data_IF_993991401951
#
_entry.id   IF_993991401951
#
_cell.length_a   1.000
_cell.length_b   1.000
_cell.length_c   1.000
_cell.angle_alpha   90.00
_cell.angle_beta   90.00
_cell.angle_gamma   90.00
#
_symmetry.space_group_name_H-M   'P 1'
#
loop_
_entity.id
_entity.type
_entity.pdbx_description
1 polymer ?
#
# COMPACT_ATOMS: atom_id res chain seq x y z
N UNK A 1 35.01 6.28 11.03
CA UNK A 1 34.27 5.75 10.08
C UNK A 1 32.54 5.61 10.62
N UNK A 2 31.88 5.22 11.42
CA UNK A 2 30.60 5.42 11.88
C UNK A 2 30.10 6.73 11.94
N UNK A 3 30.71 7.53 11.85
CA UNK A 3 30.42 9.00 11.98
C UNK A 3 30.24 9.56 10.24
N UNK A 4 31.17 9.17 10.17
CA UNK A 4 31.44 9.66 8.37
C UNK A 4 30.43 8.72 7.27
N UNK A 5 30.11 7.73 7.89
CA UNK A 5 29.15 6.35 7.41
C UNK A 5 27.13 7.38 7.38
N UNK A 6 27.16 7.53 8.97
CA UNK A 6 26.04 8.18 9.32
C UNK A 6 25.86 9.62 8.48
N UNK A 7 27.45 10.73 8.16
CA UNK A 7 26.77 11.43 7.46
C UNK A 7 26.29 11.50 5.63
N UNK A 8 27.15 10.21 5.28
CA UNK A 8 27.00 9.77 3.95
C UNK A 8 25.25 9.00 3.79
N UNK A 9 25.16 8.37 4.76
CA UNK A 9 24.17 8.09 4.46
C UNK A 9 22.63 8.79 4.86
N UNK A 10 22.73 10.36 6.11
CA UNK A 10 21.85 11.40 5.32
C UNK A 10 22.10 12.03 4.27
N UNK A 11 23.31 11.94 3.51
CA UNK A 11 23.41 13.14 2.82
C UNK A 11 22.72 12.50 0.98
N UNK A 12 22.94 10.69 1.14
CA UNK A 12 21.93 9.71 0.05
C UNK A 12 21.11 9.80 0.25
N UNK A 13 20.32 10.05 1.50
CA UNK A 13 18.57 9.85 1.69
C UNK A 13 18.50 10.95 1.58
N UNK A 14 18.77 12.36 1.48
CA UNK A 14 18.21 13.87 1.61
C UNK A 14 18.43 14.06 0.00
N UNK A 15 19.72 13.59 -0.42
CA UNK A 15 19.58 13.29 -2.19
C UNK A 15 18.40 12.82 -2.91
N UNK A 16 18.15 11.63 -2.27
CA UNK A 16 16.78 10.77 -2.78
C UNK A 16 15.85 11.23 -2.82
N UNK A 17 15.49 11.85 -1.90
CA UNK A 17 14.42 12.76 -1.36
C UNK A 17 14.19 13.56 -2.39
N UNK A 18 15.46 14.41 -2.33
CA UNK A 18 15.10 15.70 -3.34
C UNK A 18 15.05 15.60 -4.75
N UNK A 19 15.84 13.64 -5.49
CA UNK A 19 16.11 13.60 -6.99
C UNK A 19 13.98 13.15 -6.58
N UNK A 20 13.59 12.67 -6.14
CA UNK A 20 12.23 12.36 -6.15
C UNK A 20 11.26 13.10 -5.90
N UNK A 21 11.42 14.16 -4.76
CA UNK A 21 10.35 15.43 -4.85
C UNK A 21 10.36 16.39 -6.06
N UNK A 22 11.53 16.56 -6.67
CA UNK A 22 12.01 17.34 -7.89
C UNK A 22 10.91 16.55 -9.13
N UNK A 23 11.03 15.23 -9.77
CA UNK A 23 10.53 14.01 -10.71
C UNK A 23 9.14 14.50 -10.34
N UNK A 24 8.55 14.60 -9.49
CA UNK A 24 7.25 14.38 -8.80
C UNK A 24 6.57 15.72 -9.30
N UNK A 25 7.42 17.16 -8.86
CA UNK A 25 7.19 18.55 -9.49
C UNK A 25 7.40 18.25 -10.72
N UNK A 26 7.97 17.71 -11.51
CA UNK A 26 8.10 17.93 -12.96
C UNK A 26 6.58 17.70 -13.44
N UNK A 27 6.69 15.68 -13.23
CA UNK A 27 5.68 15.33 -13.46
C UNK A 27 4.04 15.87 -12.96
N UNK A 28 4.02 16.95 -12.40
CA UNK A 28 2.90 17.61 -11.76
C UNK A 28 2.40 18.87 -12.47
N UNK A 29 3.78 19.53 -12.70
CA UNK A 29 3.48 20.80 -13.62
C UNK A 29 3.15 20.27 -15.38
N UNK A 30 4.23 19.30 -15.93
CA UNK A 30 3.50 18.65 -16.92
C UNK A 30 2.55 18.08 -17.37
N UNK A 31 1.47 17.40 -16.59
CA UNK A 31 0.27 17.05 -16.33
C UNK A 31 -0.80 18.91 -16.25
N UNK A 32 -0.42 19.38 -15.64
CA UNK A 32 -1.13 20.80 -15.79
C UNK A 32 -1.28 21.45 -17.10
N UNK A 33 0.34 21.18 -17.54
CA UNK A 33 0.49 22.28 -18.36
C UNK A 33 -0.18 21.79 -19.60
N UNK A 34 -0.15 19.92 -20.04
CA UNK A 34 -1.08 19.15 -20.69
C UNK A 34 -2.15 19.61 -20.95
N UNK A 35 -3.10 19.34 -19.32
CA UNK A 35 -4.59 19.40 -19.02
C UNK A 35 -4.77 21.00 -19.54
N UNK A 36 -4.22 21.95 -19.21
CA UNK A 36 -4.64 23.37 -19.86
C UNK A 36 -4.55 23.34 -20.92
N UNK A 37 -3.56 23.04 -22.15
CA UNK A 37 -4.20 22.72 -23.63
C UNK A 37 -4.91 22.15 -23.83
N UNK A 38 -5.28 21.10 -23.24
CA UNK A 38 -6.52 20.07 -23.56
C UNK A 38 -7.89 21.01 -23.41
N UNK A 39 -7.61 21.97 -22.08
CA UNK A 39 -8.91 22.10 -21.92
C UNK A 39 -9.12 23.97 -23.19
N UNK A 40 -8.34 24.72 -23.67
CA UNK A 40 -8.19 26.00 -24.34
C UNK A 40 -8.51 25.53 -25.62
N UNK A 41 -8.53 24.33 -25.91
CA UNK A 41 -8.41 23.68 -27.36
C UNK A 41 -10.11 23.01 -28.12
N UNK A 42 -10.90 23.26 -26.40
CA UNK A 42 -12.26 22.37 -26.50
C UNK A 42 -13.17 23.59 -26.85
N UNK A 43 -14.18 23.05 -27.68
CA UNK A 43 -14.96 23.88 -28.65
C UNK A 43 -16.16 24.70 -27.22
N UNK A 44 -16.51 25.83 -27.72
CA UNK A 44 -17.59 26.65 -26.99
C UNK A 44 -18.63 25.93 -26.52
N UNK A 45 -19.38 25.14 -27.03
CA UNK A 45 -20.22 24.08 -26.30
C UNK A 45 -19.76 23.61 -25.19
N UNK A 46 -18.64 23.53 -24.35
CA UNK A 46 -18.27 22.53 -23.82
C UNK A 46 -17.91 24.00 -22.47
N UNK A 47 -17.72 24.52 -23.14
CA UNK A 47 -17.70 26.36 -21.85
C UNK A 47 -19.05 26.43 -21.30
N UNK A 48 -20.04 26.17 -22.41
CA UNK A 48 -21.28 26.78 -22.06
C UNK A 48 -22.22 25.90 -21.40
N UNK A 49 -21.21 24.62 -21.04
CA UNK A 49 -21.68 23.19 -19.94
C UNK A 49 -21.15 23.39 -18.32
N UNK A 50 -19.98 24.24 -18.11
CA UNK A 50 -19.63 24.10 -17.16
C UNK A 50 -18.48 25.62 -16.34
N UNK A 51 -18.63 25.79 -14.83
CA UNK A 51 -18.24 26.70 -14.75
C UNK A 51 -17.43 27.15 -13.97
N UNK A 52 -16.25 28.26 -14.94
CA UNK A 52 -15.19 28.68 -14.72
C UNK A 52 -14.31 28.31 -13.79
N UNK A 53 -15.06 28.36 -12.54
CA UNK A 53 -14.40 27.81 -11.27
C UNK A 53 -14.64 26.42 -10.96
N UNK A 54 -14.97 25.61 -11.71
CA UNK A 54 -14.79 24.09 -11.88
C UNK A 54 -13.72 23.57 -12.41
N UNK A 55 -13.13 24.67 -13.27
CA UNK A 55 -12.42 24.17 -14.48
C UNK A 55 -10.99 24.44 -13.74
N UNK A 56 -11.36 25.23 -12.85
CA UNK A 56 -10.03 26.05 -12.14
C UNK A 56 -9.83 24.77 -11.21
N UNK A 57 -10.93 24.76 -10.33
CA UNK A 57 -10.38 23.50 -9.16
C UNK A 57 -9.94 22.08 -10.10
N UNK A 58 -10.65 21.55 -10.98
CA UNK A 58 -10.22 20.70 -11.84
C UNK A 58 -8.69 20.45 -12.18
N UNK A 59 -7.98 21.72 -12.70
CA UNK A 59 -6.63 21.99 -13.19
C UNK A 59 -5.68 21.71 -11.46
N UNK A 60 -6.09 22.71 -10.69
CA UNK A 60 -5.76 22.86 -9.58
C UNK A 60 -5.22 21.86 -8.35
N UNK A 61 -6.62 21.67 -7.83
CA UNK A 61 -7.51 20.63 -6.66
C UNK A 61 -6.92 19.27 -6.99
N UNK A 62 -8.18 18.37 -8.31
CA UNK A 62 -7.78 17.40 -8.98
C UNK A 62 -6.51 17.04 -9.03
N UNK A 63 -6.10 17.36 -9.98
CA UNK A 63 -4.50 17.10 -10.42
C UNK A 63 -3.48 16.78 -9.03
N UNK A 64 -3.65 17.98 -8.17
CA UNK A 64 -2.69 17.89 -7.04
C UNK A 64 -3.27 16.59 -6.14
N UNK A 65 -4.57 16.05 -6.23
CA UNK A 65 -5.24 14.91 -5.33
C UNK A 65 -4.41 13.17 -6.20
N UNK A 66 -4.14 13.56 -7.48
CA UNK A 66 -4.30 12.10 -7.92
C UNK A 66 -2.60 12.28 -8.17
N UNK A 67 -1.78 13.46 -8.25
CA UNK A 67 -0.10 13.19 -8.84
C UNK A 67 0.16 12.82 -7.19
N UNK A 68 -0.31 13.86 -5.87
CA UNK A 68 0.53 13.32 -4.70
C UNK A 68 0.74 11.85 -4.07
N UNK A 69 -0.02 11.02 -4.22
CA UNK A 69 -0.44 10.22 -3.78
C UNK A 69 0.31 8.90 -4.72
N UNK A 70 0.09 9.38 -5.74
CA UNK A 70 1.06 8.54 -6.65
C UNK A 70 2.60 8.52 -6.75
N UNK A 71 2.92 9.80 -6.49
CA UNK A 71 4.23 10.31 -6.23
C UNK A 71 4.65 9.31 -4.87
N UNK A 72 4.19 9.67 -4.04
CA UNK A 72 4.64 8.99 -2.95
C UNK A 72 4.55 7.36 -2.52
N UNK A 73 3.86 6.60 -3.22
CA UNK A 73 4.10 5.25 -3.61
C UNK A 73 4.85 5.07 -4.30
N UNK A 74 5.30 5.35 -6.07
CA UNK A 74 6.25 5.38 -6.70
C UNK A 74 7.23 5.26 -6.03
N UNK A 75 8.19 6.47 -4.67
CA UNK A 75 9.19 6.84 -3.93
C UNK A 75 9.51 5.43 -3.12
N UNK A 76 8.42 5.09 -2.25
CA UNK A 76 8.14 4.24 -1.46
C UNK A 76 8.54 2.93 -2.34
N UNK A 77 7.80 2.53 -3.47
CA UNK A 77 8.08 1.10 -3.66
C UNK A 77 9.61 0.69 -4.51
N UNK A 78 10.00 1.66 -5.18
CA UNK A 78 11.07 1.90 -5.52
C UNK A 78 12.33 1.59 -4.46
N UNK A 79 12.21 2.10 -3.38
CA UNK A 79 13.09 2.24 -2.18
C UNK A 79 13.15 1.28 -1.79
N UNK A 80 11.76 0.65 -1.74
CA UNK A 80 11.65 -0.99 -0.74
C UNK A 80 12.13 -2.06 -1.36
N UNK A 81 11.84 -1.82 -3.03
CA UNK A 81 12.61 -2.94 -4.10
C UNK A 81 13.60 -2.94 -3.67
N UNK A 82 14.52 -1.88 -4.02
CA UNK A 82 15.96 -1.65 -3.39
C UNK A 82 16.32 -2.47 -2.38
N UNK A 83 15.56 -1.81 -0.95
CA UNK A 83 16.13 -2.44 0.40
C UNK A 83 15.90 -3.63 0.27
N UNK A 84 14.61 -4.53 -0.49
CA UNK A 84 14.27 -5.96 0.02
C UNK A 84 15.62 -6.71 -1.24
N UNK A 85 15.85 -6.11 -2.30
CA UNK A 85 16.81 -7.17 -3.11
C UNK A 85 18.50 -6.71 -2.34
N UNK A 86 18.72 -5.56 -2.04
CA UNK A 86 20.02 -5.39 -1.30
C UNK A 86 20.51 -6.14 -0.21
N UNK A 87 18.72 -6.08 0.48
CA UNK A 87 18.76 -7.08 1.76
C UNK A 87 19.23 -8.57 1.52
N UNK A 88 17.98 -8.99 0.66
CA UNK A 88 18.33 -10.51 -0.05
C UNK A 88 20.04 -11.23 0.12
N UNK A 89 20.64 -9.88 -0.89
CA UNK A 89 21.91 -10.02 -1.34
C UNK A 89 22.80 -10.35 -0.12
N UNK A 90 22.52 -9.06 0.41
CA UNK A 90 23.73 -9.12 1.62
C UNK A 90 23.72 -10.53 2.59
N UNK A 91 22.34 -10.64 3.03
CA UNK A 91 21.91 -11.89 3.57
C UNK A 91 22.79 -13.08 3.53
N UNK A 92 22.57 -13.49 1.82
CA UNK A 92 23.07 -14.50 1.33
C UNK A 92 25.12 -14.89 1.73
N UNK A 93 25.09 -13.41 1.42
CA UNK A 93 26.59 -13.03 1.57
C UNK A 93 26.96 -13.24 2.56
N UNK A 94 26.07 -12.86 3.78
CA UNK A 94 27.06 -13.27 5.03
C UNK A 94 27.12 -14.43 6.03
N UNK A 95 25.14 -15.24 5.12
CA UNK A 95 25.34 -16.85 5.39
C UNK A 95 24.50 -17.76 4.70
N UNK A 96 25.05 -18.46 4.07
CA UNK A 96 23.91 -19.20 3.26
C UNK A 96 22.85 -20.54 3.69
N UNK A 97 23.51 -20.69 4.97
CA UNK A 97 22.73 -21.17 5.86
C UNK A 97 21.80 -20.96 6.66
N UNK A 98 21.82 -20.08 6.64
CA UNK A 98 21.29 -18.94 7.52
C UNK A 98 20.18 -18.56 6.57
N UNK A 99 20.82 -17.80 5.49
CA UNK A 99 19.72 -17.37 4.51
C UNK A 99 18.57 -18.49 3.85
N UNK A 100 19.09 -19.93 3.75
CA UNK A 100 17.77 -20.94 3.59
C UNK A 100 16.86 -21.06 4.52
N UNK A 101 17.72 -21.22 5.72
CA UNK A 101 16.44 -21.30 6.64
C UNK A 101 15.75 -20.14 7.00
N UNK A 102 16.01 -18.56 6.79
CA UNK A 102 15.04 -17.77 6.53
C UNK A 102 13.75 -17.76 5.51
N UNK A 103 14.20 -18.30 4.16
CA UNK A 103 13.62 -18.24 3.46
C UNK A 103 12.85 -19.23 3.75
N UNK A 104 12.60 -20.39 3.72
CA UNK A 104 12.54 -21.74 4.43
C UNK A 104 11.05 -21.17 5.61
N UNK A 105 11.06 -19.99 6.44
CA UNK A 105 10.07 -19.17 6.93
C UNK A 105 9.00 -18.41 6.30
N UNK A 106 9.79 -17.72 5.10
CA UNK A 106 9.10 -16.54 4.20
C UNK A 106 8.39 -17.10 3.69
N UNK A 107 8.67 -18.48 3.12
CA UNK A 107 7.53 -18.96 1.92
C UNK A 107 6.10 -19.17 2.11
N UNK A 108 5.25 -19.87 3.14
CA UNK A 108 4.62 -19.76 4.02
C UNK A 108 3.59 -18.50 4.41
N UNK A 109 4.37 -17.33 4.81
CA UNK A 109 4.36 -16.04 4.95
C UNK A 109 3.32 -15.71 3.63
N UNK A 110 4.06 -15.86 2.83
CA UNK A 110 3.94 -15.22 1.43
C UNK A 110 2.97 -15.94 0.94
N UNK A 111 2.58 -17.01 1.21
CA UNK A 111 1.60 -17.76 -0.13
C UNK A 111 0.21 -17.80 0.79
N UNK A 112 0.40 -17.56 2.55
CA UNK A 112 -0.97 -16.69 3.46
C UNK A 112 -1.51 -15.53 2.94
N UNK A 113 0.20 -14.67 2.76
CA UNK A 113 -0.81 -13.07 2.20
C UNK A 113 -1.44 -13.08 0.54
N UNK A 114 -0.58 -13.94 -0.16
CA UNK A 114 -1.26 -13.72 -1.41
C UNK A 114 -2.74 -14.10 -1.56
N UNK A 115 -2.91 -15.23 -1.23
CA UNK A 115 -4.12 -15.89 -0.78
C UNK A 115 -5.14 -15.36 0.23
N UNK A 116 -5.05 -14.61 0.92
CA UNK A 116 -5.46 -13.36 1.47
C UNK A 116 -5.50 -12.01 0.56
N UNK A 117 -4.54 -11.38 -0.31
CA UNK A 117 -4.58 -10.80 -1.31
C UNK A 117 -5.78 -10.91 -2.30
N UNK A 118 -5.65 -12.52 -3.01
CA UNK A 118 -6.79 -12.90 -3.89
C UNK A 118 -8.35 -12.95 -2.86
N UNK A 119 -8.73 -13.39 -2.06
CA UNK A 119 -9.82 -13.30 -1.01
C UNK A 119 -10.11 -12.17 -1.07
N UNK A 120 -9.70 -11.10 -0.20
CA UNK A 120 -9.91 -9.72 -0.30
C UNK A 120 -9.96 -8.92 -1.34
N UNK A 121 -9.50 -9.03 -2.65
CA UNK A 121 -10.17 -8.31 -3.95
C UNK A 121 -11.22 -8.78 -4.22
N UNK A 122 -11.54 -10.20 -4.15
CA UNK A 122 -12.66 -10.74 -4.75
C UNK A 122 -13.72 -9.98 -3.41
N UNK A 123 -13.93 -10.01 -2.25
CA UNK A 123 -14.66 -9.37 -1.22
C UNK A 123 -14.56 -7.77 -1.83
N UNK A 124 -13.96 -7.43 -1.84
CA UNK A 124 -14.32 -5.45 -2.12
C UNK A 124 -14.47 -5.28 -3.30
N UNK A 125 -14.72 -6.27 -4.70
CA UNK A 125 -15.57 -6.33 -6.01
C UNK A 125 -16.92 -6.24 -5.50
N UNK A 126 -17.04 -7.31 -4.63
CA UNK A 126 -18.44 -7.55 -3.96
C UNK A 126 -19.15 -6.53 -3.11
N UNK A 127 -18.32 -5.79 -2.42
CA UNK A 127 -18.55 -4.62 -2.04
C UNK A 127 -18.61 -3.38 -2.77
N UNK A 128 -18.01 -3.19 -3.52
CA UNK A 128 -18.23 -2.40 -5.34
C UNK A 128 -19.50 -2.20 -5.64
N UNK A 129 -19.69 -3.40 -5.88
CA UNK A 129 -21.01 -4.02 -6.39
C UNK A 129 -22.07 -3.25 -5.18
N UNK A 130 -22.48 -3.74 -4.28
CA UNK A 130 -23.08 -2.95 -3.10
C UNK A 130 -23.55 -1.50 -3.17
N UNK A 131 -22.42 -0.93 -3.53
CA UNK A 131 -21.88 0.72 -3.52
C UNK A 131 -22.56 1.05 -4.70
N UNK A 132 -22.35 0.17 -5.93
CA UNK A 132 -23.37 0.59 -7.19
C UNK A 132 -24.37 0.75 -6.67
N UNK A 133 -25.26 -0.62 -6.23
CA UNK A 133 -26.56 -0.90 -6.06
C UNK A 133 -26.99 0.21 -5.35
N UNK A 134 -26.64 0.82 -4.26
CA UNK A 134 -26.85 1.49 -3.34
C UNK A 134 -26.94 2.92 -4.03
N UNK A 135 -26.06 3.40 -4.77
CA UNK A 135 -25.95 4.19 -5.73
C UNK A 135 -26.94 4.59 -6.44
N UNK A 136 -27.21 3.60 -6.95
CA UNK A 136 -28.11 3.45 -8.39
C UNK A 136 -29.61 3.89 -7.56
N UNK A 137 -30.07 3.13 -6.35
CA UNK A 137 -31.15 3.77 -5.37
C UNK A 137 -31.67 4.68 -5.15
N UNK A 138 -30.00 5.58 -4.39
CA UNK A 138 -30.24 6.96 -4.32
C UNK A 138 -30.59 8.16 -5.56
N UNK A 139 -29.97 7.40 -6.85
CA UNK A 139 -30.34 8.39 -8.05
C UNK A 139 -31.29 7.95 -8.75
N UNK A 140 -31.92 7.37 -8.14
CA UNK A 140 -33.55 6.89 -8.74
C UNK A 140 -34.29 7.33 -8.11
N UNK A 141 -34.12 7.32 -6.07
CA UNK A 141 -35.20 8.40 -5.31
C UNK A 141 -34.77 9.98 -5.82
N UNK A 142 -33.88 10.30 -5.87
CA UNK A 142 -32.96 11.87 -5.60
C UNK A 142 -33.97 12.63 -7.42
N UNK A 143 -33.71 11.21 -8.29
CA UNK A 143 -34.30 11.84 -9.71
C UNK A 143 -35.69 12.42 -10.07
N UNK A 144 -36.36 11.02 -8.92
CA UNK A 144 -37.81 11.36 -8.69
C UNK A 144 -38.16 11.97 -7.17
N UNK A 145 -37.67 12.77 -7.38
CA UNK A 145 -37.90 13.29 -5.44
C UNK A 145 -39.67 13.97 -5.16
N UNK A 146 -39.70 14.11 -6.55
CA UNK A 146 -41.13 15.20 -6.25
C UNK A 146 -42.31 13.27 -6.60
N UNK A 147 -42.14 12.41 -6.76
CA UNK A 147 -42.83 11.29 -7.15
C UNK A 147 -42.50 10.78 -5.68
N UNK A 148 -41.78 10.52 -5.21
CA UNK A 148 -41.38 10.04 -3.64
C UNK A 148 -42.26 10.74 -2.23
N UNK A 149 -41.93 12.25 -3.05
CA UNK A 149 -42.82 13.02 -1.59
C UNK A 149 -44.31 13.11 -1.94
N UNK A 150 -44.86 12.97 -3.64
CA UNK A 150 -46.12 13.17 -3.62
C UNK A 150 -46.95 11.55 -3.37
N UNK A 151 -46.24 10.56 -3.23
CA UNK A 151 -46.49 9.05 -2.73
C UNK A 151 -46.29 8.93 -1.06
N UNK A 152 -45.29 10.22 -0.77
CA UNK A 152 -44.67 9.88 0.77
C UNK A 152 -44.28 8.66 1.42
N UNK A 153 -43.94 8.13 0.22
CA UNK A 153 -42.64 7.51 0.21
C UNK A 153 -41.27 6.91 0.91
N UNK A 154 -41.18 8.16 1.39
CA UNK A 154 -39.79 8.37 1.76
C UNK A 154 -38.79 7.31 2.60
N UNK A 155 -39.80 6.87 4.29
CA UNK A 155 -39.12 5.94 4.56
C UNK A 155 -39.29 4.45 4.06
N UNK A 156 -40.19 4.05 2.59
CA UNK A 156 -39.61 2.83 2.07
C UNK A 156 -37.80 2.86 1.31
N UNK A 157 -37.47 4.35 0.80
CA UNK A 157 -36.55 4.53 -0.10
C UNK A 157 -35.09 4.46 0.47
N UNK A 158 -35.73 4.64 1.86
CA UNK A 158 -34.55 4.89 3.09
C UNK A 158 -33.94 3.99 3.33
N UNK A 159 -35.24 2.69 3.66
CA UNK A 159 -34.65 1.16 4.07
C UNK A 159 -34.44 0.84 2.86
N UNK A 160 -34.59 0.58 1.86
CA UNK A 160 -33.41 0.54 0.56
C UNK A 160 -32.73 0.71 0.49
N UNK A 161 -32.18 1.84 0.79
CA UNK A 161 -30.89 2.24 0.62
C UNK A 161 -29.93 1.76 1.93
N UNK A 162 -30.71 1.53 3.23
CA UNK A 162 -29.85 1.30 4.10
C UNK A 162 -29.87 -0.45 4.39
N UNK A 163 -30.68 -1.23 3.69
CA UNK A 163 -30.52 -2.56 3.45
C UNK A 163 -29.53 -2.76 2.44
N UNK A 164 -29.64 -2.26 1.27
CA UNK A 164 -28.12 -2.18 0.27
C UNK A 164 -27.06 -1.83 1.23
N UNK A 165 -26.94 -0.93 1.84
CA UNK A 165 -25.50 -0.34 2.97
C UNK A 165 -25.27 -1.44 3.91
N UNK A 166 -25.94 -1.75 4.70
CA UNK A 166 -26.05 -3.09 4.95
C UNK A 166 -25.51 -4.03 5.04
N UNK A 167 -25.76 -4.41 3.96
CA UNK A 167 -24.96 -5.64 3.05
C UNK A 167 -23.52 -5.60 3.15
N UNK A 168 -23.26 -3.94 2.31
CA UNK A 168 -21.95 -3.57 1.95
C UNK A 168 -20.78 -3.76 3.34
N UNK A 169 -21.77 -2.95 4.17
CA UNK A 169 -20.74 -2.78 5.42
C UNK A 169 -20.68 -4.49 6.46
N UNK A 170 -21.18 -5.33 6.42
CA UNK A 170 -21.02 -7.05 6.11
C UNK A 170 -20.16 -7.64 5.99
N UNK A 171 -20.24 -7.47 4.53
CA UNK A 171 -19.33 -7.51 3.96
C UNK A 171 -17.59 -6.97 4.35
N UNK A 172 -17.86 -5.63 4.42
CA UNK A 172 -16.72 -4.77 4.87
C UNK A 172 -15.59 -5.19 6.49
N UNK A 173 -16.90 -5.34 7.40
CA UNK A 173 -16.62 -6.14 8.33
C UNK A 173 -15.90 -7.94 8.42
N UNK A 174 -16.81 -8.08 7.27
CA UNK A 174 -15.90 -9.53 7.18
C UNK A 174 -14.65 -9.13 6.99
N UNK A 175 -14.60 -8.52 6.07
CA UNK A 175 -12.81 -8.25 5.27
C UNK A 175 -12.07 -7.95 6.20
N UNK A 176 -12.54 -6.64 7.19
CA UNK A 176 -11.66 -6.68 8.35
C UNK A 176 -11.36 -7.09 9.24
N UNK A 177 -12.47 -7.86 9.51
CA UNK A 177 -11.57 -8.93 10.91
C UNK A 177 -10.68 -9.98 10.18
N UNK A 178 -11.06 -10.83 8.95
CA UNK A 178 -10.38 -11.26 7.94
C UNK A 178 -8.71 -10.99 8.05
N UNK A 179 -9.12 -9.86 7.51
CA UNK A 179 -7.45 -8.73 7.24
C UNK A 179 -7.08 -8.84 8.85
N UNK A 180 -7.84 -8.15 9.94
CA UNK A 180 -6.75 -8.42 11.21
C UNK A 180 -6.27 -9.55 11.67
N UNK A 181 -7.27 -10.42 11.59
CA UNK A 181 -6.54 -11.84 11.63
C UNK A 181 -5.09 -12.05 10.84
N UNK A 182 -5.36 -11.80 9.78
CA UNK A 182 -3.83 -12.07 8.73
C UNK A 182 -2.69 -11.33 9.51
N UNK A 183 -2.79 -10.03 9.38
CA UNK A 183 -1.75 -9.39 9.88
C UNK A 183 -0.93 -9.89 11.34
N UNK A 184 -2.42 -9.72 12.23
CA UNK A 184 -1.83 -10.72 13.63
C UNK A 184 -0.42 -11.83 13.63
N UNK A 185 -1.48 -13.15 12.35
CA UNK A 185 -1.14 -14.16 11.97
C UNK A 185 0.60 -14.00 11.38
N UNK A 186 0.76 -12.98 10.81
CA UNK A 186 2.06 -12.30 10.38
C UNK A 186 2.66 -12.29 10.88
N UNK A 187 2.86 -11.59 11.98
CA UNK A 187 3.37 -10.84 13.22
C UNK A 187 3.99 -11.51 13.92
N UNK A 188 3.00 -12.32 14.52
CA UNK A 188 3.42 -13.65 15.58
C UNK A 188 4.49 -14.70 14.54
N UNK A 189 4.34 -14.93 13.07
CA UNK A 189 5.14 -15.94 12.55
C UNK A 189 6.60 -15.02 12.13
N UNK A 190 6.48 -13.80 12.22
CA UNK A 190 7.56 -12.89 11.38
C UNK A 190 8.76 -12.70 13.72
N UNK A 191 7.30 -13.02 14.47
CA UNK A 191 8.21 -13.05 15.58
C UNK A 191 9.01 -14.11 15.94
N UNK A 192 8.47 -14.97 15.21
CA UNK A 192 8.61 -16.96 15.72
C UNK A 192 9.96 -17.18 14.64
N UNK A 193 9.90 -16.97 13.88
CA UNK A 193 11.19 -16.66 12.58
C UNK A 193 12.15 -16.46 13.21
N UNK A 194 12.11 -14.83 14.09
CA UNK A 194 13.06 -14.00 15.09
C UNK A 194 14.06 -15.25 15.69
N UNK A 195 12.69 -15.86 17.13
CA UNK A 195 13.24 -16.59 17.26
C UNK A 195 13.97 -17.92 17.20
N UNK A 196 13.41 -18.19 15.85
CA UNK A 196 14.37 -19.40 15.03
C UNK A 196 15.43 -19.22 14.79
N UNK A 197 16.01 -17.87 14.07
CA UNK A 197 16.64 -17.20 13.44
C UNK A 197 18.33 -17.10 14.63
N UNK A 198 17.09 -16.73 15.91
CA UNK A 198 18.40 -16.13 17.13
C UNK A 198 18.82 -17.84 18.04
N UNK A 199 18.00 -18.87 17.71
CA UNK A 199 18.07 -20.26 18.31
C UNK A 199 19.13 -21.24 17.48
N UNK A 200 18.90 -20.74 16.02
CA UNK A 200 19.61 -21.84 15.57
C UNK A 200 20.95 -20.86 15.42
N UNK A 201 21.28 -19.70 15.00
CA UNK A 201 22.35 -18.81 15.25
C UNK A 201 23.30 -19.26 15.73
N UNK A 202 22.38 -18.98 17.32
CA UNK A 202 23.03 -18.34 18.46
C UNK A 202 23.83 -20.14 18.72
N UNK A 203 23.59 -21.16 18.76
CA UNK A 203 23.50 -22.59 18.57
C UNK A 203 24.99 -22.97 17.55
N UNK A 204 24.67 -22.50 16.21
CA UNK A 204 26.12 -22.58 15.63
C UNK A 204 27.21 -21.66 16.11
N UNK A 205 26.91 -20.88 16.49
CA UNK A 205 28.02 -19.71 16.93
C UNK A 205 28.63 -20.12 18.41
N UNK A 206 27.74 -21.05 19.19
CA UNK A 206 28.67 -21.69 20.40
C UNK A 206 28.86 -23.30 20.21
N UNK A 207 29.34 -23.41 18.64
CA UNK A 207 29.97 -24.86 18.37
C UNK A 207 31.40 -24.73 18.22
N UNK A 208 32.15 -25.10 19.03
CA UNK A 208 33.66 -24.77 18.19
C UNK A 208 33.80 -25.41 16.81
N UNK A 209 33.49 -26.02 15.98
CA UNK A 209 34.02 -25.61 14.83
C UNK A 209 33.58 -24.64 13.85
N UNK A 210 32.38 -23.97 14.72
CA UNK A 210 31.46 -22.87 13.46
C UNK A 210 32.54 -21.35 13.85
N UNK A 211 32.67 -20.97 15.42
CA UNK A 211 33.24 -20.17 15.49
C UNK A 211 34.40 -18.90 14.49
N UNK A 212 34.82 -19.60 13.51
CA UNK A 212 35.73 -19.27 12.43
C UNK A 212 34.68 -18.29 11.01
N UNK A 213 33.58 -18.88 11.08
CA UNK A 213 32.89 -18.83 10.09
C UNK A 213 31.71 -17.83 10.59
N UNK A 214 30.90 -17.85 11.69
CA UNK A 214 29.81 -17.04 12.11
C UNK A 214 30.26 -16.34 14.03
N UNK A 215 30.71 -15.30 13.81
CA UNK A 215 30.84 -14.35 15.49
C UNK A 215 29.63 -14.15 15.83
N UNK A 216 29.12 -13.81 16.59
CA UNK A 216 28.10 -13.31 17.41
C UNK A 216 27.58 -11.58 16.81
N UNK A 217 28.88 -10.79 16.38
CA UNK A 217 28.63 -9.61 15.64
C UNK A 217 28.14 -10.20 14.27
N UNK A 218 27.91 -11.15 13.40
CA UNK A 218 27.58 -11.68 12.06
C UNK A 218 25.94 -12.09 12.53
N UNK A 219 25.41 -12.90 13.55
CA UNK A 219 24.22 -12.75 13.84
C UNK A 219 23.64 -11.16 14.20
N UNK A 220 24.29 -10.25 14.88
CA UNK A 220 23.73 -9.24 14.89
C UNK A 220 23.35 -8.65 13.55
N UNK A 221 24.50 -8.50 12.77
CA UNK A 221 24.30 -7.97 11.33
C UNK A 221 22.89 -8.56 10.51
N UNK A 222 23.19 -9.63 10.89
CA UNK A 222 21.99 -10.76 9.82
C UNK A 222 20.84 -10.22 10.50
N UNK A 223 20.55 -10.61 11.88
CA UNK A 223 19.32 -9.69 12.30
C UNK A 223 19.00 -8.47 12.18
N UNK A 224 19.73 -7.33 11.89
CA UNK A 224 19.39 -5.92 11.43
C UNK A 224 19.13 -6.14 10.26
N UNK A 225 19.93 -6.30 8.84
CA UNK A 225 18.85 -7.25 8.29
C UNK A 225 17.83 -7.43 7.86
N UNK A 226 17.39 -8.71 8.39
CA UNK A 226 16.32 -9.19 8.69
C UNK A 226 15.13 -8.26 8.95
N UNK A 227 15.58 -7.16 10.00
CA UNK A 227 14.45 -6.42 10.54
C UNK A 227 14.29 -5.47 9.17
N UNK A 228 15.28 -4.90 8.29
CA UNK A 228 14.87 -3.93 7.59
C UNK A 228 14.41 -4.95 6.37
N UNK A 229 14.67 -5.97 5.89
CA UNK A 229 13.48 -6.82 5.32
C UNK A 229 12.36 -6.95 5.57
N UNK A 230 12.10 -7.42 6.49
CA UNK A 230 10.70 -6.97 7.22
C UNK A 230 9.87 -5.32 6.93
N UNK A 231 10.58 -4.64 7.44
CA UNK A 231 10.28 -2.84 7.36
C UNK A 231 9.80 -2.68 5.68
N UNK A 232 10.79 -3.07 5.17
CA UNK A 232 10.74 -3.09 3.71
C UNK A 232 9.29 -4.07 3.02
N UNK A 233 9.20 -4.88 3.41
CA UNK A 233 7.92 -5.67 3.12
C UNK A 233 6.54 -5.45 3.68
N UNK A 234 6.83 -5.07 4.60
CA UNK A 234 5.28 -4.46 5.39
C UNK A 234 5.28 -2.92 4.88
N UNK A 235 6.20 -2.19 4.25
CA UNK A 235 6.05 -0.96 3.75
C UNK A 235 5.41 -1.10 2.52
N UNK A 236 5.54 -2.44 1.69
CA UNK A 236 5.04 -2.51 0.37
C UNK A 236 3.67 -3.13 0.31
N UNK A 237 3.60 -3.86 1.28
CA UNK A 237 2.12 -4.39 1.69
C UNK A 237 1.15 -3.04 1.94
N UNK A 238 1.18 -2.37 2.55
CA UNK A 238 0.74 -1.10 3.17
C UNK A 238 0.60 -0.32 1.83
N UNK A 239 1.75 0.02 0.75
CA UNK A 239 1.63 0.64 -0.53
C UNK A 239 0.45 -0.52 -1.57
N UNK A 240 0.48 -1.64 -1.27
CA UNK A 240 -0.27 -2.04 -2.25
C UNK A 240 -2.22 -2.69 -1.60
N UNK A 241 -2.45 -1.96 -0.48
CA UNK A 241 -3.57 -1.98 -0.12
C UNK A 241 -4.23 -0.76 0.37
N UNK A 242 -2.97 0.44 -0.24
CA UNK A 242 -3.64 1.73 -0.91
C UNK A 242 -3.82 1.74 -2.36
N UNK A 243 -3.36 0.52 -3.04
CA UNK A 243 -4.12 0.57 -4.43
C UNK A 243 -5.34 -0.09 -4.44
N UNK A 244 -5.24 -0.94 -3.88
CA UNK A 244 -6.64 -1.81 -3.45
C UNK A 244 -7.50 -1.58 -3.34
N UNK A 245 -7.29 -0.06 -1.93
CA UNK A 245 -8.91 0.53 -1.50
C UNK A 245 -9.04 1.65 -2.98
N UNK A 246 -8.00 2.06 -4.03
CA UNK A 246 -8.29 2.93 -4.71
C UNK A 246 -8.95 2.31 -5.89
N UNK A 247 -8.62 0.74 -6.13
CA UNK A 247 -9.48 0.59 -6.73
C UNK A 247 -10.26 0.01 -7.24
#
# INVERSE_FOLDING_TARGET
MYLALSIATGALGGLRALCFNLVGRRIMVWVRCRLFKCIISQDIAFFDGMRTGDLTQRLTGDVRAMISPIQFVLSSTISNLILLVGGVVMCFVTSWRLSMLAYSTVLPIMHITETYAKWSGNINRQIFQHYSDGAAVATEAVTNVRTVRAVSSEAREIDKYDETMTKALRKGVRDAIVGAATVSFNNYLDLGAGVLILWYGGSIAMSPEGASVLTVGSLIKYQLYWNMINGAYQSLNNVLNQFTRAA
#
